data_IF_233366027141
#
_entry.id   IF_233366027141
#
_cell.length_a   1.000
_cell.length_b   1.000
_cell.length_c   1.000
_cell.angle_alpha   90.00
_cell.angle_beta   90.00
_cell.angle_gamma   90.00
#
_symmetry.space_group_name_H-M   'P 1'
#
loop_
_entity.id
_entity.type
_entity.pdbx_description
1 polymer ?
#
# COMPACT_ATOMS: atom_id res chain seq x y z
N UNK A 1 -9.08 -34.07 32.73
CA UNK A 1 -8.41 -32.68 32.60
C UNK A 1 -8.10 -32.60 30.99
N UNK A 2 -8.34 -33.71 30.49
CA UNK A 2 -8.02 -33.56 29.05
C UNK A 2 -8.97 -33.22 28.17
N UNK A 3 -10.09 -32.64 28.45
CA UNK A 3 -10.96 -31.72 27.47
C UNK A 3 -11.09 -30.09 27.82
N UNK A 4 -10.35 -29.47 28.87
CA UNK A 4 -9.96 -28.52 29.06
C UNK A 4 -9.03 -27.91 28.48
N UNK A 5 -8.26 -28.57 27.83
CA UNK A 5 -6.79 -28.45 26.98
C UNK A 5 -7.66 -28.61 25.10
N UNK A 6 -8.46 -29.32 24.72
CA UNK A 6 -8.84 -28.48 23.38
C UNK A 6 -9.92 -27.35 23.40
N UNK A 7 -10.53 -27.14 24.27
CA UNK A 7 -11.26 -26.05 24.78
C UNK A 7 -10.29 -24.21 24.15
N UNK A 8 -9.50 -24.97 24.95
CA UNK A 8 -8.21 -23.71 24.99
C UNK A 8 -7.36 -23.75 23.43
N UNK A 9 -7.17 -24.60 23.49
CA UNK A 9 -6.39 -24.82 21.80
C UNK A 9 -7.78 -24.69 20.11
N UNK A 10 -8.64 -24.96 20.82
CA UNK A 10 -9.71 -24.34 19.75
C UNK A 10 -9.93 -22.64 19.54
N UNK A 11 -9.80 -21.94 21.08
CA UNK A 11 -9.89 -20.28 21.12
C UNK A 11 -8.83 -19.95 20.77
N UNK A 12 -7.52 -20.48 20.79
CA UNK A 12 -6.27 -19.51 20.44
C UNK A 12 -5.81 -20.28 19.06
N UNK A 13 -6.62 -21.13 18.18
CA UNK A 13 -6.68 -20.72 16.75
C UNK A 13 -7.50 -20.20 16.70
N UNK A 14 -8.69 -19.48 17.02
CA UNK A 14 -9.53 -18.37 16.86
C UNK A 14 -8.90 -16.70 17.10
N UNK A 15 -7.78 -16.83 17.42
CA UNK A 15 -7.31 -15.40 17.71
C UNK A 15 -5.89 -15.11 16.44
N UNK A 16 -5.61 -16.48 15.38
CA UNK A 16 -4.97 -16.53 14.27
C UNK A 16 -5.41 -15.54 13.39
N UNK A 17 -6.75 -15.37 13.74
CA UNK A 17 -7.47 -14.51 12.39
C UNK A 17 -7.76 -13.00 12.52
N UNK A 18 -6.51 -12.68 12.83
CA UNK A 18 -6.05 -11.05 12.77
C UNK A 18 -6.06 -11.18 11.05
N UNK A 19 -7.35 -11.54 9.89
CA UNK A 19 -7.15 -11.13 8.81
C UNK A 19 -7.01 -10.42 8.16
N UNK A 20 -5.91 -9.81 7.96
CA UNK A 20 -6.00 -8.72 7.09
C UNK A 20 -6.58 -8.81 6.08
N UNK A 21 -7.79 -7.44 5.45
CA UNK A 21 -8.14 -7.82 4.18
C UNK A 21 -7.23 -8.13 2.79
N UNK A 22 -7.84 -8.77 2.13
CA UNK A 22 -6.79 -8.71 0.89
C UNK A 22 -7.01 -7.39 -0.36
N UNK A 23 -7.88 -6.35 0.37
CA UNK A 23 -7.48 -5.42 0.06
C UNK A 23 -8.91 -4.18 0.66
N UNK A 24 -7.84 -2.51 0.38
CA UNK A 24 -8.79 -1.93 1.10
C UNK A 24 -9.61 -1.18 -0.27
N UNK A 25 -11.28 -0.55 0.39
CA UNK A 25 -11.56 -0.01 -0.60
C UNK A 25 -11.16 1.58 -1.38
N UNK A 26 -10.50 2.61 -0.22
CA UNK A 26 -9.56 3.60 -0.47
C UNK A 26 -8.22 3.39 -0.03
N UNK A 27 -7.74 4.84 -0.27
CA UNK A 27 -6.64 5.17 -0.13
C UNK A 27 -6.63 6.31 0.68
N UNK A 28 -5.31 6.28 1.55
CA UNK A 28 -4.48 8.03 2.08
C UNK A 28 -3.37 7.30 1.93
N UNK A 29 -2.70 8.66 0.89
CA UNK A 29 -1.22 8.71 0.99
C UNK A 29 -0.80 10.38 1.57
N UNK A 30 0.58 10.05 2.64
CA UNK A 30 0.55 11.07 2.88
C UNK A 30 2.45 10.97 3.03
N UNK A 31 2.83 12.22 2.47
CA UNK A 31 4.06 12.07 2.66
C UNK A 31 4.77 13.37 3.50
N UNK A 32 5.55 12.48 4.49
CA UNK A 32 6.24 13.20 5.18
C UNK A 32 7.67 13.28 5.13
N UNK A 33 8.35 13.03 4.07
CA UNK A 33 9.62 13.46 3.92
C UNK A 33 9.80 14.53 3.22
N UNK A 34 11.38 15.28 2.88
CA UNK A 34 11.04 16.40 2.30
C UNK A 34 11.55 16.39 0.65
N UNK A 35 11.14 15.63 0.18
CA UNK A 35 11.71 14.41 -1.19
C UNK A 35 10.70 14.08 -1.92
N UNK A 36 9.69 14.50 -3.02
CA UNK A 36 8.55 14.44 -4.29
C UNK A 36 9.10 13.07 -4.35
N UNK A 37 8.03 11.81 -3.90
CA UNK A 37 7.65 10.54 -3.65
C UNK A 37 6.84 10.17 -5.44
N UNK A 38 7.69 9.06 -5.34
CA UNK A 38 6.47 8.66 -6.99
C UNK A 38 6.35 7.05 -6.58
N UNK A 39 5.44 6.94 -6.95
CA UNK A 39 4.31 5.84 -6.72
C UNK A 39 3.39 5.16 -8.14
N UNK A 40 2.55 4.39 -7.85
CA UNK A 40 1.72 3.54 -8.52
C UNK A 40 0.81 2.98 -7.86
N UNK A 41 -0.34 3.36 -7.36
CA UNK A 41 -1.86 2.42 -6.79
C UNK A 41 -1.65 0.66 -7.73
N UNK A 42 -1.89 -0.27 -6.80
CA UNK A 42 -2.49 -1.18 -7.92
C UNK A 42 -3.77 -2.08 -7.37
N UNK A 43 -4.59 -2.68 -7.75
CA UNK A 43 -5.88 -3.41 -7.64
C UNK A 43 -6.12 -3.93 -8.12
N UNK A 44 -7.32 -4.81 -8.03
CA UNK A 44 -8.52 -5.71 -8.73
C UNK A 44 -9.70 -5.75 -8.07
N UNK A 45 -10.24 -6.58 -8.54
CA UNK A 45 -11.96 -6.96 -7.65
C UNK A 45 -11.43 -6.83 -6.17
N UNK A 46 -12.60 -5.99 -5.73
CA UNK A 46 -12.81 -6.10 -4.41
C UNK A 46 -12.92 -7.27 -3.82
N UNK A 47 -12.00 -7.10 -2.65
CA UNK A 47 -11.44 -8.62 -1.56
C UNK A 47 -10.79 -9.54 -2.09
N UNK A 48 -9.85 -8.61 -3.39
CA UNK A 48 -8.99 -9.76 -4.35
C UNK A 48 -7.47 -9.15 -4.57
N UNK A 49 -6.78 -10.22 -4.69
CA UNK A 49 -4.76 -9.65 -4.48
C UNK A 49 -4.32 -10.39 -6.01
N UNK A 50 -5.63 -10.11 -7.13
CA UNK A 50 -5.17 -10.55 -8.61
C UNK A 50 -4.04 -9.65 -9.43
N UNK A 51 -4.40 -8.31 -8.67
CA UNK A 51 -3.15 -7.53 -9.71
C UNK A 51 -4.15 -7.33 -11.13
N UNK A 52 -5.34 -6.79 -11.49
CA UNK A 52 -5.82 -6.76 -12.80
C UNK A 52 -6.08 -5.40 -13.24
N UNK A 53 -5.77 -4.18 -11.89
CA UNK A 53 -5.86 -3.16 -12.29
C UNK A 53 -4.68 -2.28 -11.70
N UNK A 54 -4.00 -1.08 -12.43
CA UNK A 54 -2.84 -0.75 -12.03
C UNK A 54 -3.10 1.07 -12.36
N UNK A 55 -2.79 2.36 -11.56
CA UNK A 55 -3.09 3.62 -11.73
C UNK A 55 -1.73 4.11 -12.65
N UNK A 56 -1.71 5.11 -13.25
CA UNK A 56 -0.21 5.95 -13.63
C UNK A 56 0.44 6.22 -12.69
N UNK A 57 1.40 6.78 -12.90
CA UNK A 57 2.66 7.48 -12.11
C UNK A 57 2.19 8.32 -11.96
N UNK A 58 2.05 8.31 -10.23
CA UNK A 58 1.70 9.18 -9.35
C UNK A 58 2.88 10.02 -8.32
N UNK A 59 2.62 11.41 -8.39
CA UNK A 59 3.97 11.67 -7.68
C UNK A 59 3.42 12.82 -6.40
N UNK A 60 3.43 12.28 -5.04
CA UNK A 60 3.39 13.47 -4.04
C UNK A 60 4.33 14.29 -3.91
N UNK A 61 4.49 15.17 -3.71
CA UNK A 61 4.65 17.02 -3.17
C UNK A 61 5.22 16.51 -1.42
N UNK A 62 6.43 16.94 -1.28
CA UNK A 62 6.96 17.03 0.33
C UNK A 62 5.70 17.55 1.16
N UNK A 63 5.26 16.76 2.16
CA UNK A 63 4.46 17.37 3.25
C UNK A 63 2.72 17.07 2.47
N UNK A 64 2.60 16.36 1.33
CA UNK A 64 1.60 16.45 0.17
C UNK A 64 0.53 15.24 1.18
N UNK A 65 -0.64 15.50 0.91
CA UNK A 65 -1.64 14.37 1.46
C UNK A 65 -2.33 14.10 0.41
N UNK A 66 -2.90 12.96 -0.45
CA UNK A 66 -3.90 12.45 -1.14
C UNK A 66 -4.79 11.52 -0.53
N UNK A 67 -6.39 12.00 -0.88
CA UNK A 67 -7.17 11.05 -0.15
C UNK A 67 -8.18 10.77 -1.56
N UNK A 68 -8.28 9.29 -1.19
CA UNK A 68 -8.66 8.61 -2.53
C UNK A 68 -9.79 7.92 -1.76
N UNK A 69 -11.21 8.48 -1.41
CA UNK A 69 -12.41 7.92 -0.47
C UNK A 69 -13.07 6.56 -1.37
N UNK A 70 -12.53 6.18 -2.47
CA UNK A 70 -12.23 4.86 -3.04
C UNK A 70 -11.59 4.69 -4.28
N UNK A 71 -11.52 3.59 -4.87
CA UNK A 71 -10.52 3.54 -6.32
C UNK A 71 -10.88 4.48 -7.37
N UNK A 72 -12.20 4.66 -7.30
CA UNK A 72 -12.80 5.50 -8.93
C UNK A 72 -12.22 7.02 -9.09
N UNK A 73 -11.35 7.16 -8.23
CA UNK A 73 -11.07 8.68 -7.85
C UNK A 73 -9.43 8.51 -7.71
N UNK A 74 -9.10 7.03 -8.04
CA UNK A 74 -7.82 7.33 -8.36
C UNK A 74 -7.36 6.98 -10.24
N UNK A 75 -6.53 7.90 -10.64
CA UNK A 75 -6.45 8.04 -12.13
C UNK A 75 -6.35 6.75 -12.53
N UNK A 76 -6.74 5.80 -13.67
CA UNK A 76 -6.73 5.33 -14.32
C UNK A 76 -7.64 3.67 -14.09
N UNK A 77 -8.60 4.31 -12.94
CA UNK A 77 -9.03 3.20 -12.11
C UNK A 77 -10.48 2.88 -13.22
N UNK A 78 -11.15 1.50 -12.99
CA UNK A 78 -12.50 2.09 -13.45
C UNK A 78 -13.34 2.58 -12.51
N UNK A 79 -14.55 3.12 -13.19
CA UNK A 79 -15.81 4.03 -12.75
C UNK A 79 -16.31 3.20 -11.12
N UNK A 80 -16.32 1.70 -11.59
CA UNK A 80 -16.68 1.27 -10.41
C UNK A 80 -15.60 0.85 -9.32
N UNK A 81 -16.34 0.58 -7.86
CA UNK A 81 -15.09 0.83 -7.38
C UNK A 81 -14.35 -0.54 -7.08
N UNK A 82 -13.07 -0.74 -6.81
CA UNK A 82 -12.36 -2.02 -6.77
C UNK A 82 -11.29 -1.95 -5.60
N UNK A 83 -10.88 -3.25 -5.53
CA UNK A 83 -9.72 -2.78 -3.99
C UNK A 83 -8.90 -3.01 -4.74
N UNK A 84 -8.00 -1.92 -3.55
CA UNK A 84 -6.49 -1.52 -3.58
C UNK A 84 -5.73 -2.25 -2.32
N UNK A 85 -4.61 -3.22 -3.38
CA UNK A 85 -4.25 -3.96 -2.34
C UNK A 85 -2.86 -3.88 -2.37
N UNK A 86 -1.84 -2.74 -2.49
CA UNK A 86 -1.09 -2.27 -2.48
C UNK A 86 -0.67 -0.84 -3.71
N UNK A 87 0.68 -0.62 -3.23
CA UNK A 87 1.84 0.36 -4.24
C UNK A 87 3.27 -0.22 -4.87
N UNK A 88 3.03 0.08 -5.87
CA UNK A 88 4.62 0.09 -6.94
C UNK A 88 5.41 1.26 -5.83
N UNK A 89 6.27 1.28 -5.74
CA UNK A 89 7.07 2.59 -5.43
C UNK A 89 8.08 2.55 -6.39
N UNK A 90 8.52 4.05 -6.75
CA UNK A 90 9.79 3.99 -7.54
C UNK A 90 10.85 5.15 -6.93
N UNK A 91 11.99 4.69 -6.71
CA UNK A 91 12.92 5.77 -6.29
C UNK A 91 12.76 6.66 -7.04
N UNK A 92 12.69 7.34 -8.15
CA UNK A 92 13.04 8.26 -8.83
C UNK A 92 11.95 8.36 -9.90
N UNK A 93 11.97 9.33 -10.94
CA UNK A 93 11.68 9.57 -12.02
C UNK A 93 12.29 8.32 -13.02
N UNK A 94 11.18 7.98 -13.90
CA UNK A 94 11.68 6.55 -14.93
C UNK A 94 13.16 6.96 -15.84
N UNK A 95 13.24 8.24 -16.22
CA UNK A 95 14.11 8.57 -17.32
C UNK A 95 15.64 8.62 -16.03
N UNK A 96 15.51 8.31 -14.87
CA UNK A 96 16.45 8.20 -13.92
C UNK A 96 16.87 6.69 -14.36
N UNK A 97 15.88 5.92 -14.94
CA UNK A 97 16.62 4.28 -14.24
C UNK A 97 16.05 3.65 -12.70
N UNK A 98 15.25 3.92 -12.11
CA UNK A 98 14.81 3.79 -10.52
C UNK A 98 15.02 2.68 -10.32
N UNK A 99 15.58 1.98 -9.61
CA UNK A 99 14.86 1.03 -8.99
C UNK A 99 13.08 1.20 -8.32
N UNK A 100 12.93 0.06 -8.00
CA UNK A 100 11.43 0.15 -6.84
C UNK A 100 11.13 -1.00 -6.72
N UNK A 101 10.42 -0.99 -5.67
CA UNK A 101 9.64 -2.04 -4.55
C UNK A 101 8.14 -1.82 -4.76
N UNK A 102 7.51 -2.56 -4.13
CA UNK A 102 6.46 -2.46 -3.70
C UNK A 102 6.42 -2.62 -2.08
N UNK A 103 4.99 -2.23 -2.03
CA UNK A 103 4.23 -2.29 -0.68
C UNK A 103 2.70 -2.22 -0.48
N UNK A 104 2.22 -3.06 0.33
CA UNK A 104 0.83 -3.98 0.34
C UNK A 104 0.38 -4.39 1.53
N UNK A 105 -0.83 -4.85 1.04
CA UNK A 105 -1.55 -6.25 1.94
C UNK A 105 -0.60 -7.59 2.02
N UNK A 106 -0.22 -7.78 3.88
CA UNK A 106 0.31 -9.04 3.43
C UNK A 106 -0.54 -10.34 2.62
N UNK A 107 -1.30 -10.41 3.24
CA UNK A 107 -2.11 -11.97 2.08
C UNK A 107 -2.10 -11.68 1.08
N UNK A 108 -1.89 -10.52 0.01
CA UNK A 108 -1.06 -9.97 -1.10
C UNK A 108 0.16 -10.67 -1.46
N UNK A 109 0.87 -11.01 -0.13
CA UNK A 109 2.52 -11.20 -0.48
C UNK A 109 3.28 -10.06 -0.56
N UNK A 110 2.77 -8.73 -0.23
CA UNK A 110 3.52 -7.40 -0.57
C UNK A 110 4.23 -7.31 1.10
N UNK A 111 5.29 -6.57 0.90
CA UNK A 111 5.81 -6.32 2.35
C UNK A 111 5.72 -5.16 2.53
N UNK A 112 4.82 -4.71 4.22
CA UNK A 112 4.28 -3.75 4.50
C UNK A 112 5.37 -2.59 4.54
N UNK A 113 6.60 -2.78 3.77
CA UNK A 113 7.32 -1.38 4.12
C UNK A 113 8.27 -1.98 2.76
N UNK A 114 9.08 -0.87 2.46
CA UNK A 114 10.17 -0.64 1.16
C UNK A 114 11.05 0.81 1.78
N UNK A 115 12.42 0.48 1.97
CA UNK A 115 12.84 1.74 2.33
C UNK A 115 14.04 1.89 1.28
N UNK A 116 14.40 2.64 0.37
CA UNK A 116 15.13 3.50 -0.74
C UNK A 116 15.59 4.87 -1.06
N UNK A 117 16.71 5.11 -1.34
CA UNK A 117 16.99 6.17 -1.59
C UNK A 117 16.08 7.03 -2.78
N UNK A 118 15.37 8.42 -2.10
CA UNK A 118 14.76 9.07 -3.54
C UNK A 118 15.62 9.81 -4.00
N UNK A 119 15.27 10.15 -5.04
CA UNK A 119 16.09 10.37 -6.76
C UNK A 119 15.27 11.91 -7.07
N UNK A 120 15.85 12.83 -7.19
CA UNK A 120 14.52 14.06 -7.50
C UNK A 120 14.62 14.24 -9.25
N UNK A 121 14.03 15.06 -10.04
CA UNK A 121 14.13 15.16 -11.39
C UNK A 121 15.18 15.48 -11.90
N UNK A 122 16.50 16.14 -11.45
CA UNK A 122 17.82 16.12 -11.61
C UNK A 122 18.27 14.21 -11.73
N UNK A 123 17.62 13.24 -11.09
CA UNK A 123 18.38 12.13 -11.18
C UNK A 123 19.75 11.90 -9.67
N UNK A 124 19.60 13.38 -8.67
CA UNK A 124 20.19 13.31 -7.90
C UNK A 124 20.12 12.63 -6.60
N UNK A 125 20.29 12.18 -5.92
CA UNK A 125 19.79 11.48 -4.65
C UNK A 125 19.06 12.49 -3.20
N UNK A 126 18.06 12.63 -2.90
CA UNK A 126 17.41 13.65 -2.10
C UNK A 126 17.29 12.98 -0.75
N UNK A 127 17.30 11.72 -0.05
CA UNK A 127 17.44 11.24 1.17
C UNK A 127 17.04 10.04 0.53
N UNK A 128 17.41 9.37 2.33
CA UNK A 128 16.71 7.71 2.32
C UNK A 128 15.11 7.57 2.48
N UNK A 129 14.32 7.10 2.27
CA UNK A 129 12.93 7.59 2.93
C UNK A 129 12.61 5.64 2.93
N UNK A 130 11.60 6.07 3.48
CA UNK A 130 10.40 4.44 3.76
C UNK A 130 8.79 4.64 3.34
N UNK A 131 8.51 3.92 2.50
CA UNK A 131 6.99 3.67 2.17
C UNK A 131 6.60 2.44 3.43
N UNK A 132 5.72 2.96 3.47
CA UNK A 132 4.70 2.18 4.91
C UNK A 132 3.77 1.86 4.15
N UNK A 133 2.83 0.89 4.50
CA UNK A 133 1.69 0.44 4.05
C UNK A 133 1.03 0.13 5.44
N UNK A 134 0.00 1.04 5.82
CA UNK A 134 -0.96 0.31 7.00
C UNK A 134 -2.33 -0.13 6.42
N UNK A 135 -2.08 -1.55 6.60
CA UNK A 135 -3.25 -2.48 6.19
C UNK A 135 -4.55 -1.54 6.52
N UNK A 136 -5.80 -1.53 5.73
CA UNK A 136 -6.96 -2.04 5.77
C UNK A 136 -7.75 -2.63 6.90
N UNK A 137 -8.45 -2.44 7.96
CA UNK A 137 -9.17 -3.98 8.79
C UNK A 137 -10.46 -4.66 7.75
N UNK A 138 -10.86 -4.14 7.00
CA UNK A 138 -11.48 -4.95 6.61
C UNK A 138 -11.54 -4.57 4.82
N UNK A 139 -12.38 -4.92 3.78
CA UNK A 139 -12.65 -4.48 2.43
C UNK A 139 -13.21 -2.76 2.16
N UNK A 140 -14.08 -2.63 3.12
CA UNK A 140 -14.58 -1.49 3.04
C UNK A 140 -13.67 -0.29 4.02
N UNK A 141 -12.91 -0.18 4.51
CA UNK A 141 -11.81 0.69 5.08
C UNK A 141 -10.91 1.24 3.70
N UNK A 142 -9.96 2.21 4.54
CA UNK A 142 -9.21 2.59 3.81
C UNK A 142 -7.54 1.69 4.26
N UNK A 143 -6.69 1.94 3.30
CA UNK A 143 -5.72 1.81 4.06
C UNK A 143 -4.49 3.52 3.74
N UNK A 144 -3.81 3.27 4.15
CA UNK A 144 -2.86 4.60 4.44
C UNK A 144 -1.23 4.36 3.97
N UNK A 145 -1.21 5.21 2.78
CA UNK A 145 0.73 5.08 2.30
C UNK A 145 1.50 5.98 3.07
N UNK A 146 2.13 5.22 3.67
CA UNK A 146 3.11 7.01 4.41
C UNK A 146 4.68 6.77 4.05
N UNK A 147 5.07 7.82 2.95
CA UNK A 147 6.42 8.09 3.33
C UNK A 147 7.13 8.43 4.34
N UNK A 148 8.15 8.21 4.73
CA UNK A 148 8.49 8.93 6.15
C UNK A 148 10.05 8.76 5.52
N UNK A 149 11.44 9.85 6.24
CA UNK A 149 12.62 9.78 6.55
C UNK A 149 12.99 8.16 6.68
#
# INVERSE_FOLDING_TARGET
>A
MKKLSFILISMLIAFAGFAQSPSAYGLVVENHTNCTQTYYVIGDELCKCGGAYASPMITIPPGGVHVYPNSTTIPGFPAIPKGIFGAKILDGPVFCSPAGGAVGQAPCGLPPSYGFMTLLSSCTPCAMTKANWLPANNCEEMARLIFTP
#
